data_IF_533503596281
#
_entry.id   IF_533503596281
#
_cell.length_a   1.000
_cell.length_b   1.000
_cell.length_c   1.000
_cell.angle_alpha   90.00
_cell.angle_beta   90.00
_cell.angle_gamma   90.00
#
_symmetry.space_group_name_H-M   'P 1'
#
loop_
_entity.id
_entity.type
_entity.pdbx_description
1 polymer ?
#
# COMPACT_ATOMS: atom_id res chain seq x y z
N UNK A 1 15.28 8.13 -10.70
CA UNK A 1 14.55 7.84 -9.48
C UNK A 1 13.84 6.87 -9.45
N UNK A 2 12.82 6.73 -10.09
CA UNK A 2 11.28 5.84 -10.42
C UNK A 2 12.26 4.74 -9.82
N UNK A 3 13.52 4.04 -10.75
CA UNK A 3 13.92 2.30 -10.35
C UNK A 3 14.01 2.22 -8.74
N UNK A 4 14.67 3.42 -8.01
CA UNK A 4 14.97 2.89 -6.79
C UNK A 4 13.65 2.80 -5.71
N UNK A 5 12.52 3.79 -5.94
CA UNK A 5 11.02 3.58 -5.61
C UNK A 5 10.07 2.23 -6.02
N UNK A 6 10.58 1.94 -7.05
CA UNK A 6 9.75 0.63 -7.40
C UNK A 6 10.22 -0.33 -6.92
N UNK A 7 11.95 -0.90 -6.69
CA UNK A 7 12.50 -1.65 -6.02
C UNK A 7 12.10 -1.48 -4.09
N UNK A 8 12.03 -0.46 -4.18
CA UNK A 8 11.97 -0.33 -2.63
C UNK A 8 10.80 -1.01 -2.33
N UNK A 9 9.34 -0.27 -2.70
CA UNK A 9 7.69 -0.62 -2.73
C UNK A 9 7.75 -2.13 -2.89
N UNK A 10 8.45 -3.04 -3.61
CA UNK A 10 8.77 -4.66 -3.89
C UNK A 10 9.57 -4.75 -2.52
N UNK A 11 10.45 -4.34 -2.26
CA UNK A 11 10.82 -5.01 -0.87
C UNK A 11 9.89 -5.16 0.42
N UNK A 12 9.17 -3.63 0.36
CA UNK A 12 8.18 -3.87 1.22
C UNK A 12 7.26 -4.64 1.28
N UNK A 13 6.48 -4.76 -0.18
CA UNK A 13 5.50 -5.45 -0.27
C UNK A 13 6.23 -7.10 0.31
N UNK A 14 6.74 -7.55 -0.71
CA UNK A 14 7.23 -9.24 -0.57
C UNK A 14 7.51 -9.43 0.62
N UNK A 15 8.39 -8.56 2.05
CA UNK A 15 8.24 -9.16 3.19
C UNK A 15 6.81 -8.76 4.21
N UNK A 16 6.08 -7.55 3.55
CA UNK A 16 4.76 -7.77 4.43
C UNK A 16 4.29 -8.64 3.93
N UNK A 17 3.82 -9.38 2.61
CA UNK A 17 3.05 -10.50 2.05
C UNK A 17 3.63 -11.63 3.08
N UNK A 18 5.02 -12.05 2.55
CA UNK A 18 5.80 -12.93 3.57
C UNK A 18 5.45 -13.03 4.87
N UNK A 19 5.36 -12.04 5.65
CA UNK A 19 5.08 -12.62 6.86
C UNK A 19 3.26 -12.77 7.08
N UNK A 20 2.40 -11.85 6.38
CA UNK A 20 1.55 -12.57 6.31
C UNK A 20 1.13 -13.79 6.21
N UNK A 21 1.48 -14.18 4.81
CA UNK A 21 1.05 -15.89 4.47
C UNK A 21 1.74 -16.38 5.43
N UNK A 22 2.85 -16.50 6.65
CA UNK A 22 3.30 -17.35 7.24
C UNK A 22 2.32 -17.37 8.06
N UNK A 23 1.82 -16.27 8.43
CA UNK A 23 0.99 -16.31 10.01
C UNK A 23 -0.52 -16.58 9.44
N UNK A 24 -1.12 -16.39 8.11
CA UNK A 24 -1.95 -17.39 7.48
C UNK A 24 -2.32 -18.56 7.85
N UNK A 25 -1.21 -19.31 7.30
CA UNK A 25 -0.41 -20.79 7.43
C UNK A 25 -0.93 -21.38 8.22
N UNK A 26 -0.60 -20.70 10.05
CA UNK A 26 -0.33 -20.80 11.12
C UNK A 26 -1.90 -20.87 11.85
N UNK A 27 -2.20 -19.90 11.40
CA UNK A 27 -3.36 -19.56 12.47
C UNK A 27 -4.73 -19.50 11.44
N UNK A 28 -5.00 -19.59 10.12
CA UNK A 28 -5.63 -20.15 9.44
C UNK A 28 -6.85 -19.25 9.05
N UNK A 29 -7.88 -18.70 8.78
CA UNK A 29 -8.41 -17.41 8.10
C UNK A 29 -9.10 -17.02 9.43
N UNK A 30 -8.96 -16.51 10.74
CA UNK A 30 -9.65 -15.90 11.54
C UNK A 30 -10.55 -14.59 11.39
N UNK A 31 -11.55 -14.81 10.34
CA UNK A 31 -12.67 -13.72 10.38
C UNK A 31 -13.44 -14.06 11.85
N UNK A 32 -13.56 -12.64 12.15
CA UNK A 32 -14.22 -12.90 14.07
C UNK A 32 -15.52 -12.56 12.79
N UNK A 33 -16.40 -13.85 13.40
CA UNK A 33 -17.81 -14.13 13.01
C UNK A 33 -18.53 -13.28 14.34
N UNK A 34 -18.72 -11.90 14.46
CA UNK A 34 -19.46 -11.35 15.57
C UNK A 34 -20.64 -10.89 14.80
N UNK A 35 -20.97 -11.52 15.87
CA UNK A 35 -22.50 -10.52 16.12
C UNK A 35 -23.34 -9.01 16.00
N UNK A 36 -21.78 -8.25 15.91
CA UNK A 36 -22.45 -6.62 16.13
C UNK A 36 -21.18 -6.22 14.96
N UNK A 37 -21.64 -6.13 13.86
CA UNK A 37 -20.85 -5.39 12.99
C UNK A 37 -20.77 -4.12 12.69
N UNK A 38 -21.03 -3.29 13.96
CA UNK A 38 -20.93 -2.17 13.82
C UNK A 38 -19.68 -1.86 14.81
N UNK A 39 -18.76 -2.77 15.08
CA UNK A 39 -17.78 -2.62 15.84
C UNK A 39 -16.17 -3.73 15.31
N UNK A 40 -16.24 -3.38 14.37
CA UNK A 40 -14.88 -4.56 13.21
C UNK A 40 -13.58 -3.19 13.86
N UNK A 41 -12.91 -4.05 14.99
CA UNK A 41 -12.09 -3.23 15.64
C UNK A 41 -10.80 -5.04 15.40
N UNK A 42 -10.66 -5.54 14.56
CA UNK A 42 -10.09 -6.59 14.43
C UNK A 42 -8.67 -6.20 13.47
N UNK A 43 -8.77 -5.06 13.17
CA UNK A 43 -8.08 -3.84 12.29
C UNK A 43 -6.80 -4.37 12.82
N UNK A 44 -6.71 -4.03 13.99
CA UNK A 44 -5.20 -3.82 14.81
C UNK A 44 -4.29 -4.59 14.48
N UNK A 45 -4.71 -5.95 14.88
CA UNK A 45 -3.62 -6.78 14.71
C UNK A 45 -3.10 -7.22 13.72
N UNK A 46 -3.62 -7.40 12.61
CA UNK A 46 -2.22 -7.41 11.26
C UNK A 46 -1.48 -6.05 10.24
N UNK A 47 -2.69 -4.99 10.95
CA UNK A 47 -1.81 -3.71 10.48
C UNK A 47 -0.84 -3.67 11.02
N UNK A 48 -0.47 -4.04 12.83
CA UNK A 48 0.27 -3.93 13.99
C UNK A 48 1.54 -4.57 13.15
N UNK A 49 1.39 -5.61 12.71
CA UNK A 49 2.39 -6.52 12.20
C UNK A 49 2.99 -6.03 10.62
N UNK A 50 2.36 -5.36 10.07
CA UNK A 50 2.41 -4.63 8.55
C UNK A 50 3.16 -3.38 9.13
N UNK A 51 2.93 -2.73 9.75
CA UNK A 51 3.63 -1.88 10.29
C UNK A 51 4.93 -1.61 10.75
N UNK A 52 5.19 -2.83 11.45
CA UNK A 52 6.81 -2.97 12.00
C UNK A 52 7.35 -3.69 11.21
N UNK A 53 6.71 -4.48 10.23
CA UNK A 53 8.02 -4.83 8.73
C UNK A 53 8.26 -2.81 8.11
N UNK A 54 7.36 -2.21 7.71
CA UNK A 54 7.50 -1.02 6.93
C UNK A 54 8.63 -0.25 7.77
N UNK A 55 8.26 -0.05 9.12
CA UNK A 55 9.60 0.56 9.99
C UNK A 55 10.93 -0.11 9.68
N UNK A 56 10.85 -1.36 9.51
CA UNK A 56 12.40 -2.73 9.68
C UNK A 56 12.96 -1.84 8.32
N UNK A 57 12.24 -1.87 7.23
CA UNK A 57 12.31 -1.87 6.24
C UNK A 57 12.91 -0.10 5.51
N UNK A 58 12.40 0.38 5.98
CA UNK A 58 12.62 1.89 6.17
C UNK A 58 13.25 2.99 7.06
N UNK A 59 13.84 1.72 8.16
CA UNK A 59 15.04 2.24 9.19
C UNK A 59 16.29 3.43 8.96
N UNK A 60 16.45 2.83 7.70
CA UNK A 60 18.00 3.34 7.10
C UNK A 60 17.17 4.29 6.26
N UNK A 61 16.15 4.32 5.63
CA UNK A 61 15.86 5.70 4.81
C UNK A 61 15.49 6.88 5.71
N UNK A 62 16.45 7.87 4.91
CA UNK A 62 15.57 9.29 4.90
C UNK A 62 14.48 9.91 4.34
N UNK A 63 13.80 9.37 4.97
CA UNK A 63 12.00 10.07 4.42
C UNK A 63 10.62 10.03 5.60
N UNK A 64 10.56 10.91 5.30
CA UNK A 64 8.91 11.19 6.56
C UNK A 64 7.91 10.03 5.75
N UNK A 65 7.54 9.41 6.94
CA UNK A 65 6.52 8.28 6.97
C UNK A 65 5.13 8.51 7.55
N UNK A 66 3.96 8.40 6.55
CA UNK A 66 2.91 8.07 6.98
C UNK A 66 2.01 7.09 6.56
N UNK A 67 1.52 6.91 7.91
CA UNK A 67 0.97 5.29 7.74
C UNK A 67 -0.46 5.48 8.46
N UNK A 68 -1.96 4.71 8.04
CA UNK A 68 -2.94 4.69 8.49
C UNK A 68 -2.52 4.07 9.77
N UNK A 69 -3.47 4.64 10.76
CA UNK A 69 -3.71 4.29 12.07
C UNK A 69 -2.39 4.39 13.15
N UNK A 70 -1.46 4.76 12.72
CA UNK A 70 -0.31 5.09 13.13
C UNK A 70 0.71 6.40 13.22
N UNK A 71 1.51 6.71 14.69
CA UNK A 71 1.97 8.18 14.21
C UNK A 71 2.95 8.69 13.17
N UNK A 72 2.74 9.70 12.53
CA UNK A 72 3.66 10.07 11.31
C UNK A 72 5.49 9.95 11.99
N UNK A 73 6.30 9.89 11.34
CA UNK A 73 7.40 9.74 11.67
C UNK A 73 8.04 10.84 10.61
N UNK A 74 8.52 12.10 11.02
CA UNK A 74 8.77 13.48 10.38
C UNK A 74 10.28 13.74 11.21
N UNK A 75 11.56 13.74 9.67
CA UNK A 75 12.71 13.97 9.76
C UNK A 75 13.24 15.30 8.99
N UNK A 76 13.47 16.25 9.28
CA UNK A 76 13.70 17.75 8.48
C UNK A 76 14.75 17.70 7.62
N UNK A 77 15.94 16.25 8.07
CA UNK A 77 16.82 15.91 6.43
C UNK A 77 16.04 14.74 5.63
N UNK A 78 15.18 14.60 6.18
CA UNK A 78 14.39 13.40 5.05
C UNK A 78 14.54 13.72 3.41
N UNK A 79 14.95 12.45 2.16
CA UNK A 79 15.05 13.16 0.81
C UNK A 79 13.74 13.01 0.31
N UNK A 80 12.50 12.17 1.08
CA UNK A 80 11.46 12.43 0.36
C UNK A 80 10.40 11.74 1.46
N UNK A 81 8.90 12.01 1.11
CA UNK A 81 8.18 11.69 2.17
C UNK A 81 7.12 10.20 0.91
N UNK A 82 7.20 9.52 1.99
CA UNK A 82 5.92 7.94 1.66
C UNK A 82 4.64 7.84 2.75
N UNK A 83 4.02 7.67 1.75
CA UNK A 83 2.65 7.34 2.57
C UNK A 83 2.29 5.92 2.23
N UNK A 84 1.90 5.31 3.14
CA UNK A 84 1.55 3.60 3.31
C UNK A 84 0.46 3.38 3.94
N UNK A 85 -0.56 2.54 3.11
CA UNK A 85 -1.32 2.07 3.72
C UNK A 85 -0.66 0.38 4.03
N UNK A 86 -0.40 -0.29 4.70
CA UNK A 86 0.50 -1.41 4.74
C UNK A 86 -0.73 -2.45 4.06
N UNK A 87 -2.18 -2.59 4.83
CA UNK A 87 -3.46 -3.45 4.19
C UNK A 87 -4.44 -2.79 4.09
N UNK A 88 -4.52 -1.98 2.96
CA UNK A 88 -5.63 -2.04 2.29
C UNK A 88 -6.63 -2.86 2.31
N UNK A 89 -8.16 -3.45 3.07
CA UNK A 89 -8.83 -4.58 3.10
C UNK A 89 -8.04 -5.25 4.11
N UNK A 90 -7.85 -5.12 5.11
CA UNK A 90 -7.31 -5.29 6.56
C UNK A 90 -8.86 -6.79 6.87
N UNK A 91 -10.16 -6.08 7.09
CA UNK A 91 -10.77 -7.29 7.03
C UNK A 91 -11.34 -7.99 6.16
N UNK A 92 -10.73 -8.16 4.79
CA UNK A 92 -10.45 -8.86 3.81
C UNK A 92 -9.50 -9.72 3.83
N UNK A 93 -9.10 -9.38 3.93
CA UNK A 93 -7.49 -10.15 4.25
C UNK A 93 -7.62 -11.37 6.08
N UNK A 94 -8.02 -11.09 6.39
CA UNK A 94 -8.59 -11.54 7.23
C UNK A 94 -10.13 -12.98 7.17
N UNK A 95 -10.48 -12.63 6.13
CA UNK A 95 -11.39 -13.62 6.24
C UNK A 95 -11.58 -14.03 4.57
N UNK A 96 -10.19 -13.90 4.09
CA UNK A 96 -10.47 -14.73 2.79
C UNK A 96 -10.30 -14.56 1.81
N UNK A 97 -11.00 -12.81 1.55
CA UNK A 97 -12.03 -12.39 1.02
C UNK A 97 -10.59 -11.52 -0.54
N UNK A 98 -11.07 -11.56 -1.58
CA UNK A 98 -10.78 -10.44 -2.42
C UNK A 98 -9.39 -10.60 -2.89
N UNK A 99 -8.63 -9.61 -2.93
CA UNK A 99 -7.03 -9.52 -2.84
C UNK A 99 -6.79 -7.63 -2.32
N UNK A 100 -6.52 -8.16 -1.32
CA UNK A 100 -6.20 -6.52 -0.27
C UNK A 100 -5.15 -6.52 -1.00
N UNK A 101 -4.45 -5.22 -0.74
CA UNK A 101 -3.65 -4.55 -0.94
C UNK A 101 -2.32 -4.02 -0.45
N UNK A 102 -1.55 -3.71 -0.31
CA UNK A 102 -0.52 -2.86 -0.14
C UNK A 102 -0.46 -1.93 -1.21
N UNK A 103 -0.35 -0.13 -0.46
CA UNK A 103 -0.77 0.85 -0.98
C UNK A 103 0.29 1.80 -0.94
N UNK A 104 0.95 2.44 -1.48
CA UNK A 104 2.35 2.80 -1.44
C UNK A 104 2.82 4.10 -2.30
N UNK A 105 2.67 5.37 -1.70
CA UNK A 105 2.74 7.29 -2.70
C UNK A 105 4.15 7.47 -2.20
N UNK A 106 4.45 7.90 -2.76
CA UNK A 106 5.77 8.95 -2.97
C UNK A 106 5.67 10.25 -3.46
N UNK A 107 6.20 11.35 -2.28
CA UNK A 107 6.49 12.56 -2.75
C UNK A 107 7.98 12.76 -2.82
N UNK A 108 8.92 13.40 -3.40
CA UNK A 108 10.30 14.19 -3.43
C UNK A 108 9.93 15.58 -2.32
N UNK A 109 8.42 15.96 -2.31
CA UNK A 109 8.28 17.06 -1.39
C UNK A 109 8.09 16.40 0.19
N UNK A 110 8.62 17.13 1.15
CA UNK A 110 9.18 16.86 2.06
C UNK A 110 8.61 17.63 3.65
N UNK A 111 7.08 18.54 2.94
CA UNK A 111 6.12 18.75 4.18
C UNK A 111 5.62 19.20 3.31
N UNK A 112 3.89 19.59 3.97
CA UNK A 112 2.70 20.01 3.68
C UNK A 112 2.51 19.20 1.96
N UNK A 113 2.54 17.99 1.80
CA UNK A 113 2.65 17.38 0.67
C UNK A 113 0.56 17.49 0.26
N UNK A 114 0.55 17.53 -0.94
CA UNK A 114 -0.48 17.82 -1.31
C UNK A 114 -0.78 16.33 -2.39
N UNK A 115 -2.06 15.99 -2.99
CA UNK A 115 -2.04 14.79 -3.71
C UNK A 115 -1.45 15.30 -5.29
N UNK A 116 -1.02 16.53 -5.59
CA UNK A 116 -0.38 16.70 -6.46
C UNK A 116 0.92 16.88 -6.52
N UNK A 117 1.39 16.91 -5.37
CA UNK A 117 3.20 16.41 -5.06
C UNK A 117 3.69 15.19 -5.16
N UNK A 118 2.35 14.44 -5.56
CA UNK A 118 3.05 12.87 -5.32
C UNK A 118 3.89 12.90 -6.61
N UNK A 119 5.14 12.02 -7.04
CA UNK A 119 5.79 11.68 -7.74
C UNK A 119 5.71 10.03 -8.16
N UNK A 120 5.52 9.44 -7.17
CA UNK A 120 5.48 7.73 -7.57
C UNK A 120 4.34 7.58 -6.80
N UNK A 121 3.48 6.12 -7.42
CA UNK A 121 2.64 5.39 -6.69
C UNK A 121 2.89 3.61 -6.94
N UNK A 122 2.18 2.93 -5.82
CA UNK A 122 2.33 1.55 -6.52
C UNK A 122 1.17 0.64 -4.94
N UNK A 123 0.83 -0.12 -6.05
CA UNK A 123 -0.14 -0.78 -5.18
C UNK A 123 0.10 -2.69 -5.63
N UNK A 124 0.02 -3.40 -4.64
CA UNK A 124 0.39 -4.66 -5.00
C UNK A 124 -0.74 -5.67 -3.95
N UNK A 125 -1.65 -6.61 -5.22
CA UNK A 125 -2.26 -7.19 -4.66
C UNK A 125 -1.75 -8.37 -4.04
N UNK A 126 -1.91 -8.35 -2.29
CA UNK A 126 -1.27 -9.03 -1.32
C UNK A 126 -1.01 -10.63 -1.59
N UNK A 127 -2.42 -11.02 -2.28
CA UNK A 127 -3.01 -12.49 -2.62
C UNK A 127 -2.49 -12.69 -4.15
N UNK A 128 -2.70 -12.04 -5.53
CA UNK A 128 -2.20 -12.24 -6.58
C UNK A 128 -1.08 -11.83 -6.94
N UNK A 129 -0.13 -11.08 -6.16
CA UNK A 129 0.84 -10.32 -6.75
C UNK A 129 0.99 -9.54 -8.00
N UNK A 130 -0.23 -9.07 -8.20
CA UNK A 130 -0.76 -8.05 -9.35
C UNK A 130 -0.64 -6.67 -8.87
N UNK A 131 -0.10 -5.89 -9.94
CA UNK A 131 0.89 -4.92 -9.56
C UNK A 131 0.04 -3.69 -10.41
N UNK A 132 0.01 -2.19 -10.07
CA UNK A 132 -0.31 -1.26 -10.41
C UNK A 132 0.85 -0.01 -9.82
N UNK A 133 1.43 0.25 -10.81
CA UNK A 133 2.45 1.76 -10.57
C UNK A 133 2.76 2.45 -11.65
N UNK A 134 3.31 3.47 -11.12
CA UNK A 134 3.81 4.57 -12.08
C UNK A 134 5.52 4.55 -11.96
N UNK A 135 6.00 4.73 -13.58
CA UNK A 135 7.16 5.51 -14.27
C UNK A 135 7.04 6.23 -14.93
N UNK A 136 8.05 7.34 -15.02
CA UNK A 136 8.32 8.29 -16.36
C UNK A 136 7.12 8.65 -16.73
N UNK A 137 6.35 8.88 -15.68
CA UNK A 137 4.76 10.25 -16.00
C UNK A 137 3.08 8.92 -16.55
N UNK A 138 3.82 7.70 -16.55
CA UNK A 138 3.18 6.70 -17.12
C UNK A 138 2.61 5.68 -16.17
N UNK A 139 1.14 4.83 -16.13
CA UNK A 139 0.83 4.18 -15.15
C UNK A 139 1.22 2.96 -15.78
N UNK A 140 1.07 1.77 -14.93
CA UNK A 140 1.29 0.39 -15.54
C UNK A 140 0.33 -0.52 -14.63
N UNK A 141 -0.05 -1.30 -15.19
CA UNK A 141 -0.67 -2.53 -14.67
C UNK A 141 -0.02 -3.72 -14.91
N UNK A 142 0.85 -4.56 -13.98
CA UNK A 142 1.38 -6.17 -14.34
C UNK A 142 0.63 -7.28 -13.16
N UNK A 143 0.18 -7.82 -14.70
CA UNK A 143 -0.35 -9.16 -14.23
C UNK A 143 0.29 -10.32 -13.52
N UNK A 144 0.52 -10.80 -12.40
CA UNK A 144 1.67 -11.73 -12.05
C UNK A 144 1.31 -13.09 -12.69
N UNK A 145 -0.28 -14.00 -13.13
CA UNK A 145 -0.71 -14.93 -13.73
C UNK A 145 0.05 -14.66 -15.27
N UNK A 146 -0.13 -13.71 -15.98
CA UNK A 146 0.27 -13.70 -17.10
C UNK A 146 1.32 -13.10 -17.24
N UNK A 147 2.71 -12.84 -16.38
CA UNK A 147 4.02 -12.41 -16.52
C UNK A 147 4.10 -10.36 -17.46
N UNK A 148 3.07 -10.02 -17.72
CA UNK A 148 2.67 -9.25 -18.58
C UNK A 148 2.61 -7.28 -18.14
N UNK A 149 3.40 -6.51 -18.21
CA UNK A 149 3.30 -5.47 -18.02
C UNK A 149 2.45 -4.62 -19.55
N UNK A 150 1.39 -3.94 -18.65
CA UNK A 150 0.04 -3.14 -19.83
C UNK A 150 0.88 -1.79 -19.15
N UNK A 151 0.59 -0.82 -20.15
CA UNK A 151 0.10 0.56 -20.09
C UNK A 151 -1.06 1.18 -19.74
N UNK A 152 -1.48 1.67 -18.37
CA UNK A 152 -2.80 1.89 -18.79
C UNK A 152 -2.96 3.02 -18.98
N UNK A 153 -3.73 3.17 -20.37
CA UNK A 153 -4.14 4.71 -21.19
C UNK A 153 -5.29 5.10 -20.28
N UNK A 154 -5.13 6.26 -19.24
CA UNK A 154 -6.59 7.28 -18.78
C UNK A 154 -6.91 7.92 -20.23
N UNK A 155 -7.82 7.24 -20.81
CA UNK A 155 -8.68 8.07 -21.59
C UNK A 155 -9.72 8.35 -21.09
N UNK A 156 -9.87 9.73 -21.21
CA UNK A 156 -10.54 11.05 -20.54
C UNK A 156 -10.30 11.94 -19.08
N UNK A 157 -10.12 12.85 -19.68
CA UNK A 157 -10.91 14.35 -18.93
C UNK A 157 -11.97 13.90 -18.08
N UNK A 158 -12.30 12.97 -17.65
CA UNK A 158 -13.28 12.72 -16.65
C UNK A 158 -13.46 14.21 -15.60
N UNK A 159 -14.79 14.73 -15.93
CA UNK A 159 -14.88 16.11 -14.85
C UNK A 159 -14.70 15.39 -13.50
N UNK A 160 -13.73 16.19 -12.90
CA UNK A 160 -13.96 16.32 -11.22
C UNK A 160 -15.56 16.56 -10.66
N UNK A 161 -16.45 17.09 -11.81
CA UNK A 161 -17.93 16.65 -11.20
C UNK A 161 -18.61 15.66 -11.30
N UNK A 162 -17.80 14.57 -12.02
CA UNK A 162 -18.45 13.24 -12.29
C UNK A 162 -17.83 11.90 -11.77
N UNK A 163 -16.60 12.62 -10.96
CA UNK A 163 -15.85 11.63 -10.29
C UNK A 163 -16.74 11.02 -8.68
N UNK A 164 -16.85 9.78 -8.44
CA UNK A 164 -17.46 9.70 -7.19
C UNK A 164 -16.43 9.43 -6.59
N UNK A 165 -15.96 10.12 -5.42
CA UNK A 165 -15.00 9.38 -4.46
C UNK A 165 -15.60 8.84 -3.48
N UNK A 166 -14.79 7.82 -3.04
CA UNK A 166 -14.87 7.16 -1.62
C UNK A 166 -14.40 7.40 -0.64
N UNK A 167 -15.20 7.72 -0.01
CA UNK A 167 -14.44 8.61 1.65
C UNK A 167 -14.56 7.44 2.57
#
# INVERSE_FOLDING_TARGET
MSDDYFYLCKVISEKVKGELVKRLSETGFVGETLSHPNKLKSTHKIDEVAIEIVLEVLQDRKCNIYMESWRSQIDDQADFSIFIDPIDGSLNWDRGIGDPCIVIAVSEKKREVKLKDLTYAYVEGLRSGDRYYTREDSAYFFSHLTQKEVPIRCQGKASLSEAIAYL
#
